data_IF_897045848020
#
_entry.id   IF_897045848020
#
_cell.length_a   1.000
_cell.length_b   1.000
_cell.length_c   1.000
_cell.angle_alpha   90.00
_cell.angle_beta   90.00
_cell.angle_gamma   90.00
#
_symmetry.space_group_name_H-M   'P 1'
#
loop_
_entity.id
_entity.type
_entity.pdbx_description
1 polymer ?
#
# COMPACT_ATOMS: atom_id res chain seq x y z
N UNK A 1 -20.93 29.97 -25.58
CA UNK A 1 -20.22 28.42 -26.09
C UNK A 1 -20.97 27.37 -26.31
N UNK A 2 -20.22 26.41 -26.88
CA UNK A 2 -20.40 25.20 -28.25
C UNK A 2 -21.29 24.52 -27.66
N UNK A 3 -22.18 24.28 -28.81
CA UNK A 3 -23.85 23.16 -28.43
C UNK A 3 -22.75 21.83 -28.06
N UNK A 4 -23.79 21.00 -27.16
CA UNK A 4 -23.08 19.97 -26.96
C UNK A 4 -22.69 18.73 -27.80
N UNK A 5 -23.58 18.75 -29.05
CA UNK A 5 -23.48 17.83 -30.08
C UNK A 5 -22.08 18.55 -31.30
N UNK A 6 -21.61 19.85 -31.45
CA UNK A 6 -20.84 20.14 -31.63
C UNK A 6 -19.15 19.94 -30.86
N UNK A 7 -19.37 19.37 -29.45
CA UNK A 7 -18.34 19.18 -28.75
C UNK A 7 -17.18 18.14 -29.24
N UNK A 8 -16.42 18.43 -29.33
CA UNK A 8 -14.74 17.49 -30.28
C UNK A 8 -14.44 17.13 -28.85
N UNK A 9 -14.54 15.37 -28.92
CA UNK A 9 -13.51 14.45 -28.25
C UNK A 9 -11.59 14.76 -28.63
N UNK A 10 -10.69 14.86 -28.00
CA UNK A 10 -9.84 14.94 -28.57
C UNK A 10 -9.28 12.99 -28.44
N UNK A 11 -9.34 12.29 -29.47
CA UNK A 11 -8.46 11.25 -29.17
C UNK A 11 -7.10 11.11 -28.40
N UNK A 12 -6.84 10.35 -27.30
CA UNK A 12 -5.77 9.90 -26.31
C UNK A 12 -4.82 9.61 -27.21
N UNK A 13 -3.94 10.80 -26.90
CA UNK A 13 -2.57 10.16 -27.85
C UNK A 13 -1.73 9.78 -27.03
N UNK A 14 -0.26 9.07 -27.63
CA UNK A 14 0.41 8.12 -26.82
C UNK A 14 1.34 9.33 -25.57
N UNK A 15 1.37 8.80 -24.36
CA UNK A 15 2.19 9.86 -23.52
C UNK A 15 3.85 9.95 -23.87
N UNK A 16 4.17 11.06 -24.30
CA UNK A 16 5.37 10.97 -24.55
C UNK A 16 6.45 10.53 -23.70
N UNK A 17 7.65 9.77 -24.14
CA UNK A 17 9.01 9.23 -23.56
C UNK A 17 9.57 10.06 -22.81
N UNK A 18 9.75 11.16 -23.31
CA UNK A 18 10.48 12.33 -22.46
C UNK A 18 9.96 13.38 -21.87
N UNK A 19 8.80 12.83 -21.02
CA UNK A 19 7.92 13.49 -19.79
C UNK A 19 7.87 12.42 -19.01
N UNK A 20 8.43 11.63 -19.09
CA UNK A 20 7.73 9.76 -18.38
C UNK A 20 8.69 10.28 -17.40
N UNK A 21 7.98 10.34 -15.73
CA UNK A 21 8.63 10.34 -14.42
C UNK A 21 9.23 9.16 -14.15
N UNK A 22 10.72 9.29 -14.51
CA UNK A 22 11.80 8.10 -13.95
C UNK A 22 11.85 7.83 -12.62
N UNK A 23 11.12 7.07 -11.91
CA UNK A 23 11.66 6.70 -10.59
C UNK A 23 12.78 5.87 -10.14
N UNK A 24 13.66 6.39 -10.32
CA UNK A 24 15.06 5.94 -9.47
C UNK A 24 15.68 5.99 -8.06
N UNK A 25 16.23 4.92 -7.76
CA UNK A 25 16.88 4.75 -6.27
C UNK A 25 18.35 4.49 -6.43
N UNK A 26 19.04 5.80 -6.04
CA UNK A 26 20.56 5.99 -6.56
C UNK A 26 21.49 5.19 -5.24
N UNK A 27 20.32 5.00 -4.41
CA UNK A 27 21.20 4.12 -2.78
C UNK A 27 19.77 3.39 -2.67
N UNK A 28 20.07 2.53 -1.92
CA UNK A 28 18.98 1.67 -0.58
C UNK A 28 18.19 2.47 0.31
N UNK A 29 17.08 2.50 -0.32
CA UNK A 29 16.30 4.03 0.71
C UNK A 29 16.27 3.20 1.92
N UNK A 30 16.06 1.65 2.37
CA UNK A 30 16.26 0.88 3.45
C UNK A 30 17.41 1.11 4.31
N UNK A 31 18.94 1.27 3.86
CA UNK A 31 19.74 0.81 4.21
C UNK A 31 20.18 1.74 5.71
N UNK A 32 19.62 2.64 5.82
CA UNK A 32 19.60 3.38 7.22
C UNK A 32 18.82 2.75 8.38
N UNK A 33 17.94 1.78 8.03
CA UNK A 33 17.06 1.63 8.68
C UNK A 33 17.34 0.84 9.87
N UNK A 34 16.63 0.35 11.18
CA UNK A 34 16.87 -0.55 11.86
C UNK A 34 16.39 -2.00 11.42
N UNK A 35 16.65 -3.64 11.19
CA UNK A 35 16.34 -4.04 11.07
C UNK A 35 15.17 -4.52 12.45
N UNK A 36 13.58 -4.67 12.01
CA UNK A 36 12.59 -5.34 12.74
C UNK A 36 13.18 -6.39 12.94
N UNK A 37 12.27 -7.03 14.45
CA UNK A 37 12.47 -8.40 14.45
C UNK A 37 10.75 -8.84 14.17
N UNK A 38 10.67 -10.30 13.33
CA UNK A 38 9.67 -11.09 12.49
C UNK A 38 8.90 -11.17 13.51
N UNK A 39 9.35 -11.16 15.12
CA UNK A 39 8.23 -11.54 16.01
C UNK A 39 7.90 -10.25 17.17
N UNK A 40 6.90 -10.23 16.73
CA UNK A 40 6.20 -8.83 17.59
C UNK A 40 5.80 -9.29 19.36
N UNK A 41 5.88 -8.71 19.89
CA UNK A 41 5.92 -8.61 21.67
C UNK A 41 4.32 -8.97 21.60
N UNK A 42 4.40 -9.79 23.15
CA UNK A 42 2.99 -10.69 23.56
C UNK A 42 1.82 -9.12 23.32
N UNK A 43 0.51 -9.68 23.31
CA UNK A 43 -0.32 -8.31 23.24
C UNK A 43 -0.91 -8.03 24.44
N UNK A 44 -0.57 -6.88 24.65
CA UNK A 44 -1.00 -6.02 25.94
C UNK A 44 -2.35 -5.49 25.44
N UNK A 45 -3.45 -6.14 26.25
CA UNK A 45 -4.79 -5.44 26.13
C UNK A 45 -4.91 -3.49 26.55
N UNK A 46 -4.95 -2.82 25.15
CA UNK A 46 -5.51 -1.80 25.66
C UNK A 46 -6.46 -0.52 25.71
N UNK A 47 -7.07 0.49 25.72
CA UNK A 47 -8.13 1.20 26.14
C UNK A 47 -9.05 0.69 24.45
N UNK A 48 -8.49 0.69 23.49
CA UNK A 48 -9.15 0.50 22.19
C UNK A 48 -9.34 -0.98 21.89
N UNK A 49 -8.67 -2.03 22.31
CA UNK A 49 -8.29 -3.25 21.77
C UNK A 49 -8.09 -4.36 23.31
N UNK A 50 -9.23 -4.54 23.71
CA UNK A 50 -9.73 -5.60 24.48
C UNK A 50 -9.02 -6.97 24.36
N UNK A 51 -9.05 -7.90 24.92
CA UNK A 51 -8.11 -9.62 24.87
C UNK A 51 -9.93 -9.96 24.26
N UNK A 52 -11.09 -9.92 24.71
CA UNK A 52 -12.28 -9.74 24.33
C UNK A 52 -12.94 -9.76 23.18
N UNK A 53 -12.43 -8.49 22.12
CA UNK A 53 -12.41 -7.77 21.06
C UNK A 53 -11.50 -8.57 20.51
N UNK A 54 -9.72 -8.48 20.89
CA UNK A 54 -8.90 -9.30 19.95
C UNK A 54 -9.61 -10.61 19.68
N UNK A 55 -9.57 -11.42 20.34
CA UNK A 55 -10.07 -13.31 20.19
C UNK A 55 -11.46 -13.03 19.02
N UNK A 56 -12.31 -12.65 19.18
CA UNK A 56 -13.65 -12.11 18.23
C UNK A 56 -13.18 -11.91 16.73
N UNK A 57 -11.72 -10.88 16.73
CA UNK A 57 -11.10 -10.52 15.47
C UNK A 57 -10.52 -11.77 14.90
N UNK A 58 -11.20 -12.67 13.61
CA UNK A 58 -10.14 -13.49 12.73
C UNK A 58 -9.09 -13.32 12.59
N UNK A 59 -7.94 -12.74 13.11
CA UNK A 59 -6.38 -12.91 12.46
C UNK A 59 -6.26 -13.76 12.00
N UNK A 60 -6.25 -13.38 10.51
CA UNK A 60 -5.40 -14.40 9.49
C UNK A 60 -6.22 -15.75 9.18
N UNK A 61 -7.48 -15.53 9.14
CA UNK A 61 -8.74 -16.35 9.39
C UNK A 61 -8.21 -17.29 7.45
N UNK A 62 -7.88 -16.66 6.65
CA UNK A 62 -7.53 -17.36 5.19
C UNK A 62 -6.12 -18.32 5.69
N UNK A 63 -5.60 -17.64 6.17
CA UNK A 63 -4.12 -18.23 6.37
C UNK A 63 -3.26 -17.75 5.46
N UNK A 64 -3.05 -16.86 4.61
CA UNK A 64 -2.78 -16.39 3.49
C UNK A 64 -1.22 -15.79 3.51
N UNK A 65 -0.18 -16.13 5.08
CA UNK A 65 0.61 -15.50 5.49
C UNK A 65 1.83 -17.07 5.20
N UNK A 66 2.47 -17.06 4.85
CA UNK A 66 3.87 -17.66 4.50
C UNK A 66 3.82 -18.48 5.64
N UNK A 67 5.15 -19.33 6.19
CA UNK A 67 5.57 -20.01 6.78
C UNK A 67 6.95 -18.89 7.59
N UNK A 68 7.12 -18.14 7.00
CA UNK A 68 8.65 -17.61 6.49
C UNK A 68 7.71 -15.75 7.17
N UNK A 69 6.43 -15.98 7.01
CA UNK A 69 6.08 -14.46 7.64
C UNK A 69 5.15 -14.35 8.81
#
# INVERSE_FOLDING_TARGET
YKRVAEKIHPVSGVYPEDVKVIRSFPEDPLASLPPLSKHPPDFVPGKRLTLERLKGIEVNKDNFLRPEE
#
